data_IF_908487883619
#
_entry.id   IF_908487883619
#
_cell.length_a   1.000
_cell.length_b   1.000
_cell.length_c   1.000
_cell.angle_alpha   90.00
_cell.angle_beta   90.00
_cell.angle_gamma   90.00
#
_symmetry.space_group_name_H-M   'P 1'
#
loop_
_entity.id
_entity.type
_entity.pdbx_description
1 polymer ?
#
# COMPACT_ATOMS: atom_id res chain seq x y z
N UNK A 1 33.77 12.91 -9.79
CA UNK A 1 32.46 13.42 -9.43
C UNK A 1 31.74 12.20 -9.25
N UNK A 2 30.40 12.37 -8.32
CA UNK A 2 29.57 11.23 -7.99
C UNK A 2 28.54 10.66 -9.03
N UNK A 3 28.43 10.12 -9.63
CA UNK A 3 27.38 9.52 -10.72
C UNK A 3 26.16 9.06 -9.78
N UNK A 4 25.03 9.61 -9.75
CA UNK A 4 23.47 9.49 -9.29
C UNK A 4 22.42 8.67 -10.40
N UNK A 5 22.11 7.87 -10.36
CA UNK A 5 21.33 7.16 -11.23
C UNK A 5 19.69 7.38 -10.76
N UNK A 6 18.70 7.75 -11.29
CA UNK A 6 17.64 7.34 -10.63
C UNK A 6 16.68 6.32 -11.82
N UNK A 7 16.22 5.20 -11.39
CA UNK A 7 15.64 4.13 -12.36
C UNK A 7 14.02 4.45 -13.03
N UNK A 8 13.46 4.95 -11.93
CA UNK A 8 11.98 5.20 -12.32
C UNK A 8 11.28 6.20 -11.86
N UNK A 9 11.44 7.70 -12.38
CA UNK A 9 11.05 8.99 -12.57
C UNK A 9 9.42 8.73 -12.72
N UNK A 10 9.35 8.38 -13.28
CA UNK A 10 7.48 8.20 -13.39
C UNK A 10 6.77 7.68 -12.48
N UNK A 11 7.51 7.12 -11.40
CA UNK A 11 6.79 6.55 -10.47
C UNK A 11 6.45 7.83 -9.36
N UNK A 12 7.48 8.85 -9.22
CA UNK A 12 6.87 10.06 -8.73
C UNK A 12 6.47 11.09 -9.27
N UNK A 13 5.13 12.15 -8.67
CA UNK A 13 4.14 12.63 -9.92
C UNK A 13 5.52 13.69 -10.24
N UNK A 14 4.77 13.93 -11.31
CA UNK A 14 5.56 15.12 -12.26
C UNK A 14 5.45 16.38 -11.77
N UNK A 15 4.42 16.93 -10.96
CA UNK A 15 4.69 17.93 -9.68
C UNK A 15 5.51 17.60 -8.65
N UNK A 16 6.10 16.87 -8.23
CA UNK A 16 7.50 16.32 -7.08
C UNK A 16 8.33 17.45 -7.78
N UNK A 17 8.77 18.40 -6.74
CA UNK A 17 10.50 18.89 -7.25
C UNK A 17 11.23 18.13 -6.51
N UNK A 18 12.04 17.55 -7.01
CA UNK A 18 13.23 16.73 -6.63
C UNK A 18 14.36 17.99 -6.53
N UNK A 19 15.02 18.33 -5.62
CA UNK A 19 15.44 19.29 -5.52
C UNK A 19 17.12 18.56 -5.94
N UNK A 20 18.54 19.11 -6.53
CA UNK A 20 19.38 18.59 -6.24
C UNK A 20 20.75 18.35 -5.16
N UNK A 21 20.74 17.37 -5.43
CA UNK A 21 21.86 16.98 -4.03
C UNK A 21 22.98 18.32 -3.67
N UNK A 22 22.78 19.08 -2.50
CA UNK A 22 24.62 19.99 -2.50
C UNK A 22 25.99 19.27 -2.71
N UNK A 23 26.26 18.66 -3.12
CA UNK A 23 27.70 18.49 -3.75
C UNK A 23 27.93 18.04 -5.08
N UNK A 24 29.03 18.05 -5.64
CA UNK A 24 29.21 17.82 -7.16
C UNK A 24 28.90 16.42 -7.53
N UNK A 25 28.14 16.53 -8.43
CA UNK A 25 27.69 15.08 -8.92
C UNK A 25 26.85 15.56 -10.59
N UNK A 26 26.98 14.23 -11.17
CA UNK A 26 26.18 13.46 -12.15
C UNK A 26 24.75 12.94 -12.37
N UNK A 27 23.68 13.70 -12.15
CA UNK A 27 22.57 12.75 -12.17
C UNK A 27 21.89 12.66 -13.36
N UNK A 28 22.09 10.82 -13.71
CA UNK A 28 21.24 10.27 -14.91
C UNK A 28 19.53 9.91 -14.07
N UNK A 29 18.70 10.34 -15.31
CA UNK A 29 17.57 10.10 -14.84
C UNK A 29 16.94 9.28 -15.94
N UNK A 30 15.89 8.11 -15.16
CA UNK A 30 15.24 7.34 -16.56
C UNK A 30 14.24 7.62 -15.87
N UNK A 31 13.20 7.59 -16.88
CA UNK A 31 11.43 7.30 -16.25
C UNK A 31 10.61 6.02 -16.07
N UNK A 32 11.35 5.06 -16.57
CA UNK A 32 11.21 3.80 -16.39
C UNK A 32 12.24 2.81 -16.67
N UNK A 33 12.48 1.89 -16.13
CA UNK A 33 14.05 0.95 -16.26
C UNK A 33 13.01 -0.69 -16.18
N UNK A 34 13.71 -1.32 -17.24
CA UNK A 34 13.21 -2.89 -17.02
C UNK A 34 14.04 -3.78 -16.52
N UNK A 35 13.76 -4.94 -16.44
CA UNK A 35 15.03 -5.62 -16.04
C UNK A 35 16.05 -5.75 -16.50
N UNK A 36 16.38 -6.35 -17.82
CA UNK A 36 17.71 -6.04 -18.82
C UNK A 36 18.09 -5.20 -18.57
N UNK A 37 17.64 -4.04 -18.47
CA UNK A 37 18.42 -2.34 -18.94
C UNK A 37 18.95 -2.32 -17.21
N UNK A 38 18.57 -2.89 -16.05
CA UNK A 38 18.98 -2.61 -15.06
C UNK A 38 20.69 -2.46 -14.86
N UNK A 39 20.98 -3.82 -15.69
CA UNK A 39 22.66 -3.69 -15.17
C UNK A 39 23.40 -2.53 -15.83
N UNK A 40 22.45 -2.34 -16.72
CA UNK A 40 23.67 -1.62 -17.91
C UNK A 40 23.79 0.02 -17.54
N UNK A 41 22.30 0.38 -16.94
CA UNK A 41 22.03 1.87 -16.01
C UNK A 41 22.86 2.11 -14.41
N UNK A 42 22.35 0.64 -14.04
CA UNK A 42 23.64 0.95 -12.53
C UNK A 42 25.33 0.52 -13.13
N UNK A 43 25.67 0.47 -14.16
CA UNK A 43 26.78 -0.57 -14.32
C UNK A 43 28.48 1.24 -13.96
N UNK A 44 27.94 2.67 -13.78
CA UNK A 44 28.62 3.35 -13.81
C UNK A 44 28.15 4.25 -12.23
N UNK A 45 27.22 3.41 -11.78
CA UNK A 45 26.60 4.39 -10.68
C UNK A 45 27.42 4.06 -9.30
N UNK A 46 27.14 5.42 -8.40
CA UNK A 46 27.83 5.20 -7.32
C UNK A 46 26.67 5.13 -6.48
N UNK A 47 25.71 6.28 -6.62
CA UNK A 47 24.47 5.93 -6.01
C UNK A 47 23.54 5.62 -7.13
N UNK A 48 22.38 4.45 -6.39
CA UNK A 48 21.29 4.32 -7.17
C UNK A 48 19.94 5.15 -6.52
N UNK A 49 19.32 5.71 -7.24
CA UNK A 49 17.87 6.06 -6.53
C UNK A 49 16.70 4.78 -7.10
N UNK A 50 15.92 4.36 -6.88
CA UNK A 50 14.81 3.23 -6.96
C UNK A 50 14.14 3.20 -6.12
N UNK A 51 12.66 3.63 -6.71
CA UNK A 51 11.32 2.88 -5.96
C UNK A 51 10.92 1.93 -6.02
N UNK A 52 10.82 1.09 -7.33
CA UNK A 52 10.57 -0.20 -7.55
C UNK A 52 11.22 -1.22 -8.67
N UNK A 53 12.06 -0.59 -9.35
CA UNK A 53 12.29 -1.16 -10.52
C UNK A 53 13.65 -2.41 -8.81
N UNK A 54 13.29 -3.56 -9.46
CA UNK A 54 14.15 -4.51 -8.94
C UNK A 54 15.69 -4.65 -8.54
N UNK A 55 16.65 -4.58 -7.85
CA UNK A 55 17.72 -4.94 -7.50
C UNK A 55 18.16 -6.28 -6.54
N UNK A 56 18.48 -7.28 -7.46
CA UNK A 56 18.73 -8.37 -7.09
C UNK A 56 20.23 -8.74 -6.92
N UNK A 57 20.18 -9.53 -6.46
CA UNK A 57 21.88 -10.21 -6.68
C UNK A 57 22.38 -10.19 -7.89
N UNK A 58 21.87 -10.76 -8.73
CA UNK A 58 22.00 -10.99 -10.71
C UNK A 58 22.25 -9.43 -11.11
N UNK A 59 21.59 -8.55 -10.58
CA UNK A 59 21.76 -7.12 -11.24
C UNK A 59 23.53 -6.49 -10.20
N UNK A 60 22.97 -6.75 -9.11
CA UNK A 60 23.88 -5.61 -8.13
C UNK A 60 25.33 -6.17 -8.47
N UNK A 61 25.49 -7.55 -8.91
CA UNK A 61 27.50 -7.63 -9.43
C UNK A 61 27.93 -6.97 -10.57
N UNK A 62 27.38 -6.15 -11.18
CA UNK A 62 27.24 -5.72 -12.19
C UNK A 62 27.75 -4.09 -12.14
N UNK A 63 27.39 -3.51 -10.51
CA UNK A 63 27.89 -2.35 -10.30
C UNK A 63 28.76 -2.62 -9.47
N UNK A 64 29.87 -2.39 -9.95
CA UNK A 64 31.58 -2.52 -9.07
C UNK A 64 31.54 -0.96 -8.20
N UNK A 65 31.07 0.06 -8.33
CA UNK A 65 31.19 1.59 -8.09
C UNK A 65 30.29 1.38 -7.43
N UNK A 66 28.92 1.16 -6.61
CA UNK A 66 27.57 1.15 -6.00
C UNK A 66 28.50 1.47 -4.71
N UNK A 67 27.69 2.12 -4.02
CA UNK A 67 28.09 2.56 -2.82
C UNK A 67 26.64 2.60 -1.91
N UNK A 68 25.55 3.18 -2.42
CA UNK A 68 24.59 3.30 -1.81
C UNK A 68 23.26 3.18 -2.63
N UNK A 69 22.05 2.22 -2.15
CA UNK A 69 20.86 2.35 -2.93
C UNK A 69 19.92 2.83 -1.67
N UNK A 70 19.20 3.95 -2.32
CA UNK A 70 18.19 4.97 -1.78
C UNK A 70 16.60 4.71 -2.59
N UNK A 71 16.01 4.15 -1.34
CA UNK A 71 14.71 3.45 -2.20
C UNK A 71 13.78 4.58 -1.52
N UNK A 72 12.99 5.25 -2.57
CA UNK A 72 12.18 6.34 -2.85
C UNK A 72 10.77 5.49 -2.65
N UNK A 73 11.11 4.84 -0.90
CA UNK A 73 9.79 3.83 -0.31
C UNK A 73 10.12 3.47 1.17
N UNK A 74 9.11 3.52 1.72
CA UNK A 74 9.24 2.74 2.96
C UNK A 74 9.24 1.02 2.57
N UNK A 75 8.51 0.47 1.79
CA UNK A 75 8.89 -0.71 1.10
C UNK A 75 10.45 -1.32 0.45
N UNK A 76 10.84 -2.45 0.92
CA UNK A 76 12.44 -2.28 0.30
C UNK A 76 12.39 -3.63 0.28
N UNK A 77 11.27 -4.28 -0.54
CA UNK A 77 11.23 -5.37 -1.18
C UNK A 77 11.53 -5.91 -2.57
N UNK A 78 12.13 -4.83 -3.19
CA UNK A 78 12.46 -4.49 -4.12
C UNK A 78 14.20 -4.48 -4.25
N UNK A 79 15.14 -4.70 -2.68
CA UNK A 79 16.33 -4.87 -2.97
C UNK A 79 16.75 -6.39 -2.26
N UNK A 80 17.58 -6.70 -2.58
CA UNK A 80 18.63 -7.77 -2.08
C UNK A 80 18.74 -7.08 -0.60
N UNK A 81 18.67 -7.09 0.71
CA UNK A 81 19.19 -6.78 1.30
C UNK A 81 21.02 -7.06 1.97
N UNK A 82 20.71 -8.70 1.64
CA UNK A 82 21.60 -9.45 1.82
C UNK A 82 22.77 -9.16 1.18
N UNK A 83 22.35 -9.64 -0.60
CA UNK A 83 23.59 -8.95 -1.39
C UNK A 83 23.78 -7.58 -1.28
N UNK A 84 23.28 -6.64 -0.77
CA UNK A 84 23.65 -5.67 -0.72
C UNK A 84 24.75 -5.35 0.33
N UNK A 85 24.49 -5.73 1.85
CA UNK A 85 25.25 -6.34 2.62
C UNK A 85 26.44 -6.33 2.54
N UNK A 86 26.60 -7.99 1.90
CA UNK A 86 27.85 -8.82 1.54
C UNK A 86 28.56 -7.51 0.60
N UNK A 87 27.82 -7.13 -0.05
CA UNK A 87 28.75 -6.38 -0.85
C UNK A 87 29.71 -4.42 -0.25
N UNK A 88 28.97 -4.49 0.95
CA UNK A 88 29.12 -3.07 1.76
C UNK A 88 28.49 -2.13 1.11
N UNK A 89 27.00 -2.10 0.21
CA UNK A 89 25.96 -1.10 -0.01
C UNK A 89 25.38 -0.92 0.85
N UNK A 90 25.33 0.51 1.26
CA UNK A 90 24.42 1.21 2.14
C UNK A 90 23.01 1.08 1.58
N UNK A 91 21.97 0.99 1.75
CA UNK A 91 20.74 0.90 1.77
C UNK A 91 19.79 1.73 2.97
N UNK A 92 19.07 2.74 1.91
CA UNK A 92 18.40 4.16 3.48
C UNK A 92 16.82 3.88 2.58
N UNK A 93 16.19 3.55 3.48
CA UNK A 93 14.87 4.33 3.02
C UNK A 93 13.99 5.10 3.15
N UNK A 94 12.58 5.41 2.71
CA UNK A 94 11.87 6.90 3.64
C UNK A 94 11.01 5.95 4.22
N UNK A 95 10.65 6.77 5.51
CA UNK A 95 10.19 6.52 6.69
C UNK A 95 9.00 7.47 6.83
N UNK A 96 7.96 7.45 7.88
CA UNK A 96 6.99 8.02 7.91
C UNK A 96 6.09 9.38 7.32
N UNK A 97 6.64 8.74 5.70
CA UNK A 97 5.72 10.39 4.92
C UNK A 97 4.44 10.09 4.62
N UNK A 98 4.00 8.83 4.91
CA UNK A 98 2.68 8.84 4.26
C UNK A 98 1.10 8.28 5.67
N UNK A 99 1.41 9.44 6.80
CA UNK A 99 1.21 8.90 8.24
C UNK A 99 -0.23 9.52 7.81
N UNK A 100 -0.53 10.35 6.60
CA UNK A 100 -1.80 11.20 6.70
C UNK A 100 -2.43 10.53 5.48
N UNK A 101 -1.97 10.60 4.31
CA UNK A 101 -2.40 10.43 2.72
C UNK A 101 -3.06 8.66 3.02
N UNK A 102 -2.55 7.86 3.46
CA UNK A 102 -2.85 6.58 3.72
C UNK A 102 -4.17 6.46 4.47
N UNK A 103 -4.26 6.10 6.05
CA UNK A 103 -4.63 6.45 6.36
C UNK A 103 -6.33 7.80 6.06
N UNK A 104 -6.17 8.30 5.36
CA UNK A 104 -7.42 9.09 4.32
C UNK A 104 -7.31 8.23 3.17
N UNK A 105 -6.76 8.03 2.70
CA UNK A 105 -7.30 6.94 1.84
C UNK A 105 -8.10 5.96 2.27
N UNK A 106 -7.32 4.88 3.09
CA UNK A 106 -8.55 4.00 3.75
C UNK A 106 -10.13 4.42 3.99
N UNK A 107 -9.87 5.58 4.44
CA UNK A 107 -11.19 6.13 5.12
C UNK A 107 -12.00 6.54 3.80
N UNK A 108 -11.08 7.30 2.66
CA UNK A 108 -11.49 7.15 1.39
C UNK A 108 -12.51 6.41 0.77
N UNK A 109 -11.59 4.93 0.32
CA UNK A 109 -12.56 4.05 0.48
C UNK A 109 -13.34 3.49 1.19
N UNK A 110 -13.56 2.98 2.23
CA UNK A 110 -14.52 2.68 3.61
C UNK A 110 -15.64 3.59 3.46
N UNK A 111 -15.85 4.89 2.91
CA UNK A 111 -16.89 5.64 2.93
C UNK A 111 -17.46 5.64 2.22
N UNK A 112 -16.84 5.79 0.55
CA UNK A 112 -17.11 5.60 -0.85
C UNK A 112 -18.12 3.91 -0.92
N UNK A 113 -17.44 3.15 -0.18
CA UNK A 113 -18.00 1.66 -0.10
C UNK A 113 -19.29 1.40 0.46
N UNK A 114 -19.47 2.18 1.63
CA UNK A 114 -20.23 2.33 2.95
C UNK A 114 -21.28 2.78 2.99
N UNK A 115 -21.39 3.97 1.84
CA UNK A 115 -22.20 4.83 1.38
C UNK A 115 -22.34 4.43 -0.28
N UNK A 116 -21.97 3.34 -0.44
CA UNK A 116 -22.45 3.23 -2.14
C UNK A 116 -22.22 4.29 -3.00
N UNK A 117 -21.11 5.48 -2.76
CA UNK A 117 -21.47 7.00 -3.93
C UNK A 117 -20.59 6.67 -5.10
N UNK A 118 -19.57 5.57 -5.71
CA UNK A 118 -19.67 5.11 -6.96
C UNK A 118 -20.94 4.48 -7.46
N UNK A 119 -21.63 3.54 -7.34
CA UNK A 119 -22.53 3.34 -8.07
C UNK A 119 -23.63 3.99 -8.07
N UNK A 120 -24.07 4.42 -6.66
CA UNK A 120 -25.20 6.03 -6.97
C UNK A 120 -25.01 7.12 -7.96
N UNK A 121 -23.32 7.57 -7.94
CA UNK A 121 -23.49 8.36 -8.70
C UNK A 121 -23.06 8.04 -10.32
N UNK A 122 -22.54 6.75 -10.75
CA UNK A 122 -23.36 5.57 -11.69
C UNK A 122 -24.62 5.87 -12.41
N UNK A 123 -25.46 5.53 -11.44
CA UNK A 123 -26.66 5.26 -11.76
C UNK A 123 -27.67 6.86 -11.94
N UNK A 124 -27.14 8.06 -11.43
CA UNK A 124 -27.67 8.92 -11.65
C UNK A 124 -26.85 9.80 -13.27
N UNK A 125 -25.76 9.19 -13.43
CA UNK A 125 -25.34 9.85 -14.63
C UNK A 125 -26.59 8.71 -15.61
N UNK A 126 -26.39 7.14 -15.86
CA UNK A 126 -27.14 6.72 -16.59
C UNK A 126 -28.65 6.61 -16.43
N UNK A 127 -29.13 7.90 -15.53
CA UNK A 127 -30.74 8.53 -16.04
C UNK A 127 -31.60 7.83 -15.26
N UNK A 128 -31.53 7.14 -13.95
CA UNK A 128 -31.84 6.41 -13.18
C UNK A 128 -32.56 6.70 -12.23
N UNK A 129 -31.97 8.50 -11.80
CA UNK A 129 -33.41 8.94 -11.19
C UNK A 129 -34.30 10.04 -11.39
N UNK A 130 -34.33 10.44 -12.95
CA UNK A 130 -35.38 10.93 -13.31
C UNK A 130 -35.89 9.66 -13.96
N UNK A 131 -36.22 7.99 -13.60
CA UNK A 131 -36.53 6.90 -14.23
C UNK A 131 -37.21 6.80 -12.98
N UNK A 132 -37.16 7.25 -11.46
CA UNK A 132 -37.49 7.06 -10.65
C UNK A 132 -38.45 7.96 -10.36
N UNK A 133 -38.79 9.17 -10.84
CA UNK A 133 -39.36 9.52 -10.86
C UNK A 133 -39.91 10.59 -9.65
N UNK A 134 -38.74 10.62 -8.61
CA UNK A 134 -39.04 11.01 -7.34
C UNK A 134 -37.83 11.66 -6.21
N UNK A 135 -37.92 11.77 -5.41
CA UNK A 135 -36.86 12.47 -4.73
C UNK A 135 -35.61 11.87 -4.92
N UNK A 136 -36.06 10.35 -4.47
CA UNK A 136 -34.53 9.39 -4.10
C UNK A 136 -34.91 7.93 -4.56
N UNK A 137 -33.90 7.43 -4.58
CA UNK A 137 -33.69 5.55 -4.88
C UNK A 137 -33.49 5.53 -4.18
N UNK A 138 -33.73 3.55 -4.28
CA UNK A 138 -32.83 2.57 -2.87
C UNK A 138 -32.25 1.82 -3.62
N UNK A 139 -31.25 1.81 -4.78
CA UNK A 139 -31.19 0.54 -5.92
C UNK A 139 -29.71 -0.03 -4.84
N UNK A 140 -29.36 1.04 -4.17
CA UNK A 140 -27.87 0.06 -3.19
C UNK A 140 -27.94 0.27 -1.91
N UNK A 141 -27.06 -0.47 -1.10
CA UNK A 141 -27.02 -0.44 0.21
C UNK A 141 -26.31 0.55 1.15
N UNK A 142 -26.68 1.07 2.01
CA UNK A 142 -26.58 2.80 2.28
C UNK A 142 -26.13 2.58 3.86
N UNK A 143 -24.97 1.95 5.05
CA UNK A 143 -25.25 2.38 6.26
C UNK A 143 -24.07 3.66 6.77
N UNK A 144 -24.59 3.49 8.49
CA UNK A 144 -23.08 4.42 8.63
C UNK A 144 -22.28 4.09 9.46
N UNK A 145 -21.66 4.83 9.68
CA UNK A 145 -19.96 4.21 10.50
C UNK A 145 -20.69 4.55 11.85
N UNK A 146 -21.00 5.43 12.21
CA UNK A 146 -21.11 5.07 13.74
C UNK A 146 -21.91 4.36 14.72
N UNK A 147 -21.29 3.64 15.42
CA UNK A 147 -21.97 2.65 16.56
C UNK A 147 -21.41 0.92 15.64
N UNK A 148 -20.54 1.16 14.14
CA UNK A 148 -20.01 0.08 13.67
C UNK A 148 -18.95 -0.22 14.41
N UNK A 149 -18.08 -1.67 13.70
CA UNK A 149 -16.71 -2.05 14.58
C UNK A 149 -15.92 -2.63 13.56
N UNK A 150 -14.70 -1.36 13.40
CA UNK A 150 -13.36 -1.94 12.52
C UNK A 150 -12.76 -2.36 13.26
N UNK A 151 -12.36 -3.69 12.53
CA UNK A 151 -11.55 -4.22 12.77
C UNK A 151 -9.88 -4.22 12.14
N UNK A 152 -8.88 -4.14 13.09
CA UNK A 152 -7.56 -3.24 12.09
C UNK A 152 -6.32 -4.92 12.75
N UNK A 153 -6.28 -4.99 11.00
CA UNK A 153 -4.69 -5.95 11.39
C UNK A 153 -3.62 -5.28 11.20
N UNK A 154 -2.57 -5.47 12.13
CA UNK A 154 -1.64 -4.38 12.22
C UNK A 154 -1.60 -3.39 12.74
N UNK A 155 -0.88 -2.62 13.81
CA UNK A 155 -1.40 -1.80 14.76
C UNK A 155 -0.16 -1.07 14.96
N UNK A 156 0.83 -0.54 13.78
CA UNK A 156 1.78 0.47 13.85
C UNK A 156 1.39 1.49 12.92
N UNK A 157 2.32 2.61 12.55
CA UNK A 157 1.31 3.87 12.71
C UNK A 157 0.79 4.42 12.04
N UNK A 158 0.24 3.94 10.97
CA UNK A 158 -0.53 3.34 9.98
C UNK A 158 -1.94 3.15 10.79
N UNK A 159 -1.96 1.95 11.16
CA UNK A 159 -2.88 0.84 12.00
C UNK A 159 -3.60 2.03 12.99
N UNK A 160 -2.61 2.74 13.63
CA UNK A 160 -3.23 3.67 14.73
C UNK A 160 -3.70 5.06 14.78
N UNK A 161 -3.33 5.40 12.92
CA UNK A 161 -3.76 6.64 12.42
C UNK A 161 -5.59 6.49 12.27
N UNK A 162 -5.37 5.13 11.74
CA UNK A 162 -6.84 4.83 11.04
C UNK A 162 -7.72 4.85 12.38
N UNK A 163 -7.22 3.87 13.50
CA UNK A 163 -7.79 3.75 14.43
C UNK A 163 -8.83 5.00 15.25
N UNK A 164 -7.75 5.81 15.71
CA UNK A 164 -8.37 6.87 15.90
C UNK A 164 -9.11 8.12 14.63
N UNK A 165 -9.06 7.49 13.59
CA UNK A 165 -9.82 8.65 12.61
C UNK A 165 -11.07 7.72 12.65
N UNK A 166 -11.15 6.06 12.81
CA UNK A 166 -12.95 5.46 12.97
C UNK A 166 -13.12 6.03 14.48
N UNK A 167 -12.26 6.28 15.35
CA UNK A 167 -13.21 6.72 16.60
C UNK A 167 -13.64 8.06 16.95
N UNK A 168 -13.13 8.72 15.94
CA UNK A 168 -13.75 9.96 15.69
C UNK A 168 -15.57 9.62 14.79
N UNK A 169 -15.51 9.13 13.94
CA UNK A 169 -16.56 8.69 13.55
C UNK A 169 -17.84 7.92 14.02
N UNK A 170 -17.25 7.66 15.32
CA UNK A 170 -18.39 7.04 16.58
C UNK A 170 -18.02 5.33 16.53
N UNK A 171 -16.86 4.91 15.83
CA UNK A 171 -16.70 3.54 15.50
C UNK A 171 -16.55 2.73 16.89
N UNK A 172 -16.45 1.38 16.80
CA UNK A 172 -15.46 0.81 17.91
C UNK A 172 -14.70 -0.07 17.05
N UNK A 173 -13.23 0.18 17.64
CA UNK A 173 -12.02 -0.72 17.49
C UNK A 173 -11.66 -1.55 17.65
N UNK A 174 -11.33 -3.00 16.64
CA UNK A 174 -10.82 -3.27 17.53
C UNK A 174 -9.18 -4.21 17.02
N UNK A 175 -8.37 -4.30 17.77
CA UNK A 175 -7.06 -4.65 17.21
C UNK A 175 -6.73 -5.84 17.52
N UNK A 176 -6.35 -6.21 15.71
CA UNK A 176 -6.13 -7.90 16.05
C UNK A 176 -4.66 -8.44 16.67
N UNK A 177 -4.87 -9.07 17.68
CA UNK A 177 -3.59 -10.28 18.05
C UNK A 177 -3.24 -10.99 16.64
N UNK A 178 -2.31 -11.57 16.70
CA UNK A 178 -1.90 -12.71 15.87
C UNK A 178 -2.29 -14.03 15.30
N UNK A 179 -2.14 -13.77 13.83
CA UNK A 179 -3.08 -15.11 14.04
C UNK A 179 -2.43 -16.47 14.37
N UNK A 180 -3.56 -17.61 14.91
CA UNK A 180 -2.94 -18.74 15.23
C UNK A 180 -2.80 -18.67 16.81
N UNK A 181 -3.16 -17.27 17.12
CA UNK A 181 -2.80 -17.71 19.04
C UNK A 181 -4.03 -16.68 19.74
N UNK A 182 -4.60 -17.23 20.65
CA UNK A 182 -5.11 -17.21 21.69
C UNK A 182 -4.41 -15.69 22.84
N UNK A 183 -3.37 -15.87 22.58
CA UNK A 183 -2.53 -15.18 22.90
C UNK A 183 -2.11 -13.11 23.14
N UNK A 184 -3.35 -12.50 23.09
CA UNK A 184 -3.17 -11.23 22.97
C UNK A 184 -2.27 -10.03 23.70
N UNK A 185 -1.44 -9.08 22.82
CA UNK A 185 -1.04 -7.88 24.09
C UNK A 185 -2.36 -7.43 24.42
N UNK A 186 -1.80 -6.70 25.82
CA UNK A 186 -3.07 -5.45 26.30
C UNK A 186 -3.75 -5.02 25.24
N UNK A 187 -4.55 -4.04 25.15
CA UNK A 187 -5.30 -3.66 23.76
C UNK A 187 -5.94 -4.22 23.03
N UNK A 188 -5.20 -5.84 22.58
CA UNK A 188 -5.90 -6.21 21.30
C UNK A 188 -7.07 -7.28 21.40
N UNK A 189 -7.20 -7.93 20.59
CA UNK A 189 -8.56 -9.05 20.15
C UNK A 189 -7.85 -10.12 19.84
N UNK A 190 -8.44 -11.36 19.86
CA UNK A 190 -8.26 -12.53 19.45
C UNK A 190 -8.28 -12.02 17.99
N UNK A 191 -7.13 -12.77 16.64
CA UNK A 191 -7.41 -12.84 15.25
C UNK A 191 -8.60 -13.26 15.10
N UNK A 192 -9.25 -14.84 15.56
CA UNK A 192 -10.84 -14.95 14.82
C UNK A 192 -11.89 -13.96 15.24
N UNK A 193 -11.75 -13.45 16.92
CA UNK A 193 -12.44 -12.95 17.19
C UNK A 193 -13.18 -11.44 16.60
N UNK A 194 -12.05 -11.24 15.51
CA UNK A 194 -11.93 -9.50 14.96
C UNK A 194 -12.66 -10.07 13.64
N UNK A 195 -12.31 -11.23 13.02
CA UNK A 195 -13.20 -11.61 11.80
C UNK A 195 -14.69 -11.61 11.76
N UNK A 196 -14.80 -12.33 13.22
CA UNK A 196 -16.31 -12.59 13.51
C UNK A 196 -16.96 -11.50 13.93
N UNK A 197 -16.45 -10.94 14.16
CA UNK A 197 -17.18 -8.78 15.02
C UNK A 197 -17.24 -7.80 14.16
N UNK A 198 -16.24 -7.40 13.24
CA UNK A 198 -15.80 -6.35 12.25
C UNK A 198 -17.26 -6.40 11.14
N UNK A 199 -17.77 -5.24 11.57
CA UNK A 199 -18.65 -4.46 10.04
C UNK A 199 -17.70 -4.36 8.82
N UNK A 200 -16.55 -3.89 9.22
CA UNK A 200 -15.38 -3.07 8.54
C UNK A 200 -13.87 -3.76 8.99
N UNK A 201 -13.15 -4.27 8.07
CA UNK A 201 -11.81 -4.83 8.17
C UNK A 201 -11.11 -4.39 7.39
N UNK A 202 -9.87 -3.96 7.98
CA UNK A 202 -8.42 -3.41 7.25
C UNK A 202 -6.97 -3.66 7.40
N UNK A 203 -6.29 -3.84 6.74
CA UNK A 203 -4.99 -4.35 6.94
C UNK A 203 -3.95 -2.89 6.68
N UNK A 204 -2.95 -3.49 7.78
CA UNK A 204 -1.91 -2.56 8.24
C UNK A 204 -0.87 -3.50 8.34
N UNK A 205 -0.51 -4.53 8.44
CA UNK A 205 0.65 -5.58 8.30
C UNK A 205 1.18 -5.86 7.80
N UNK A 206 3.06 -6.10 7.71
CA UNK A 206 3.70 -5.90 6.67
C UNK A 206 3.31 -7.32 5.78
N UNK A 207 3.83 -7.46 4.86
CA UNK A 207 4.12 -8.67 4.00
C UNK A 207 5.29 -9.39 4.06
N UNK A 208 4.80 -10.74 5.29
CA UNK A 208 6.20 -11.48 5.12
C UNK A 208 5.63 -13.24 4.83
N UNK A 209 6.28 -14.09 5.34
CA UNK A 209 6.14 -15.50 5.25
C UNK A 209 4.87 -16.11 6.24
N UNK A 210 4.58 -15.36 7.44
CA UNK A 210 3.61 -15.31 8.42
C UNK A 210 1.95 -15.06 8.22
N UNK A 211 2.33 -13.70 7.55
CA UNK A 211 1.30 -12.92 6.86
C UNK A 211 0.66 -12.77 5.39
N UNK A 212 1.57 -13.48 4.11
CA UNK A 212 0.94 -14.13 3.14
C UNK A 212 -0.44 -14.23 3.46
N UNK A 213 -1.05 -14.34 2.39
CA UNK A 213 -2.68 -15.12 2.80
C UNK A 213 -3.29 -15.05 3.94
N UNK A 214 -3.01 -14.01 4.72
CA UNK A 214 -3.33 -13.99 6.23
C UNK A 214 -4.74 -13.80 6.10
N UNK A 215 -5.34 -13.07 5.14
CA UNK A 215 -7.00 -13.15 4.55
C UNK A 215 -7.13 -14.47 3.40
N UNK A 216 -7.60 -15.92 4.07
CA UNK A 216 -7.96 -16.46 2.85
C UNK A 216 -8.74 -16.93 3.20
N UNK A 217 -9.38 -18.49 2.42
CA UNK A 217 -11.33 -19.05 2.91
C UNK A 217 -11.03 -19.48 4.20
N UNK A 218 -10.43 -19.64 5.14
CA UNK A 218 -10.79 -19.92 6.12
C UNK A 218 -11.04 -18.38 6.74
N UNK A 219 -10.71 -17.64 6.78
CA UNK A 219 -10.94 -16.03 7.55
C UNK A 219 -12.46 -15.55 6.57
N UNK A 220 -12.49 -15.64 5.49
CA UNK A 220 -14.10 -15.48 5.01
C UNK A 220 -14.85 -16.13 5.79
N UNK A 221 -14.67 -17.26 6.20
CA UNK A 221 -15.64 -18.52 6.76
C UNK A 221 -16.29 -17.74 8.07
N UNK A 222 -15.23 -17.17 8.63
CA UNK A 222 -15.30 -16.63 10.02
C UNK A 222 -16.23 -15.24 9.97
N UNK A 223 -16.65 -14.61 8.87
CA UNK A 223 -16.93 -13.28 8.81
C UNK A 223 -18.08 -13.42 9.44
N UNK A 224 -18.85 -12.98 10.14
CA UNK A 224 -20.30 -13.45 10.89
C UNK A 224 -20.99 -11.67 10.22
N UNK A 225 -20.52 -10.79 10.21
CA UNK A 225 -20.66 -9.62 10.04
C UNK A 225 -20.73 -9.52 8.03
N UNK A 226 -20.36 -10.27 7.73
CA UNK A 226 -19.86 -9.59 6.05
C UNK A 226 -19.43 -8.37 5.67
N UNK A 227 -18.37 -7.69 6.28
CA UNK A 227 -17.36 -6.87 6.32
C UNK A 227 -17.32 -6.16 5.20
N UNK A 228 -17.13 -4.55 5.05
CA UNK A 228 -16.42 -4.48 4.34
C UNK A 228 -14.66 -4.91 4.03
N UNK A 229 -14.08 -5.51 3.45
CA UNK A 229 -12.73 -5.37 3.56
C UNK A 229 -11.76 -4.45 2.76
N UNK A 230 -10.85 -3.83 3.67
CA UNK A 230 -9.84 -2.83 3.10
C UNK A 230 -8.41 -3.17 2.99
N UNK A 231 -7.53 -3.02 1.89
CA UNK A 231 -6.35 -3.35 1.84
C UNK A 231 -5.36 -1.84 1.09
N UNK A 232 -4.61 -1.23 2.11
CA UNK A 232 -3.89 -0.38 1.22
C UNK A 232 -2.67 -0.65 1.54
N UNK A 233 -1.97 -1.66 2.59
CA UNK A 233 -0.93 -2.56 2.53
C UNK A 233 -0.10 -2.97 2.02
N UNK A 234 -0.42 -4.46 1.33
CA UNK A 234 0.10 -5.30 0.00
C UNK A 234 -0.62 -6.57 0.04
N UNK A 235 -1.09 -6.47 -1.46
CA UNK A 235 -1.30 -7.59 -2.39
C UNK A 235 -1.89 -8.82 -2.04
N UNK A 236 -0.58 -9.82 -1.13
CA UNK A 236 -0.79 -10.54 -0.87
C UNK A 236 -0.56 -10.92 0.44
N UNK A 237 -1.49 -9.87 1.16
CA UNK A 237 -2.24 -10.40 2.52
C UNK A 237 -3.66 -10.78 2.22
N UNK A 238 -4.21 -10.99 1.20
CA UNK A 238 -5.47 -11.43 0.87
C UNK A 238 -4.83 -12.23 -0.15
N UNK A 239 -5.70 -13.50 -0.27
CA UNK A 239 -5.77 -14.63 -1.61
C UNK A 239 -6.78 -13.96 -2.31
N UNK A 240 -6.32 -13.40 -3.57
CA UNK A 240 -7.24 -12.80 -4.45
C UNK A 240 -8.30 -13.95 -4.76
N UNK A 241 -7.94 -15.43 -4.82
CA UNK A 241 -8.88 -16.18 -5.79
C UNK A 241 -10.06 -16.14 -4.57
N UNK A 242 -9.86 -16.79 -3.46
CA UNK A 242 -10.68 -16.69 -1.98
C UNK A 242 -11.40 -15.04 -1.82
N UNK A 243 -10.84 -14.37 -1.95
CA UNK A 243 -11.69 -13.47 -2.18
C UNK A 243 -13.04 -12.79 -3.32
N UNK A 244 -12.53 -13.48 -4.27
CA UNK A 244 -13.20 -13.88 -5.51
C UNK A 244 -14.75 -14.20 -4.81
N UNK A 245 -14.19 -15.66 -4.38
CA UNK A 245 -15.09 -16.52 -4.07
C UNK A 245 -15.75 -16.10 -2.68
N UNK A 246 -15.67 -15.34 -2.08
CA UNK A 246 -15.94 -14.74 -0.71
C UNK A 246 -17.16 -13.65 -1.31
N UNK A 247 -16.71 -12.80 -2.53
CA UNK A 247 -17.69 -11.77 -2.82
C UNK A 247 -18.90 -12.43 -3.46
N UNK A 248 -18.54 -13.85 -4.32
CA UNK A 248 -19.35 -14.76 -4.94
C UNK A 248 -20.77 -14.55 -4.38
N UNK A 249 -20.01 -15.17 -2.80
CA UNK A 249 -20.51 -16.35 -1.46
C UNK A 249 -21.60 -15.27 -0.83
N UNK A 250 -21.01 -14.01 -0.74
CA UNK A 250 -22.13 -12.81 0.00
C UNK A 250 -21.38 -13.00 1.59
N UNK A 251 -20.03 -13.43 1.60
CA UNK A 251 -19.19 -13.75 3.05
C UNK A 251 -18.19 -12.66 3.14
N UNK A 252 -18.56 -11.29 2.40
CA UNK A 252 -18.16 -10.11 2.61
C UNK A 252 -18.95 -8.70 1.82
N UNK A 253 -19.64 -7.92 2.02
CA UNK A 253 -20.39 -7.14 1.61
C UNK A 253 -19.58 -6.32 0.24
N UNK A 254 -17.94 -5.97 0.23
CA UNK A 254 -17.28 -5.02 -0.29
C UNK A 254 -15.91 -5.23 0.03
N UNK A 255 -15.41 -4.89 -1.04
CA UNK A 255 -13.86 -4.96 -0.69
C UNK A 255 -13.35 -3.55 -1.52
N UNK A 256 -12.41 -2.39 -0.98
CA UNK A 256 -11.41 -1.94 -1.19
C UNK A 256 -10.02 -1.59 -1.00
N UNK A 257 -9.34 -2.00 -2.53
CA UNK A 257 -7.86 -2.29 -2.38
C UNK A 257 -7.16 -1.12 -3.19
N UNK A 258 -5.86 -1.05 -2.76
CA UNK A 258 -4.73 0.32 -3.39
C UNK A 258 -3.71 -0.84 -4.06
N UNK A 259 -4.01 -2.23 -4.25
CA UNK A 259 -2.31 -3.17 -4.55
C UNK A 259 -3.44 -4.54 -4.20
N UNK A 260 -1.97 -5.17 -5.42
CA UNK A 260 -2.79 -6.62 -5.56
C UNK A 260 -1.57 -6.58 -5.54
N UNK A 261 -1.73 -8.69 -5.65
CA UNK A 261 -0.67 -9.58 -5.79
C UNK A 261 0.27 -9.77 -7.03
N UNK A 262 1.04 -8.98 -7.35
CA UNK A 262 1.72 -8.69 -8.78
C UNK A 262 0.95 -7.23 -9.16
N UNK A 263 1.84 -6.46 -9.65
CA UNK A 263 1.51 -5.06 -10.40
C UNK A 263 2.61 -4.54 -10.97
N UNK A 264 2.11 -4.21 -12.44
CA UNK A 264 0.44 -3.99 -12.59
C UNK A 264 -0.66 -5.45 -12.71
N UNK A 265 -1.56 -5.85 -12.24
CA UNK A 265 -2.41 -6.90 -12.26
C UNK A 265 -2.47 -7.43 -13.46
N UNK A 266 -2.22 -8.59 -14.38
CA UNK A 266 -2.55 -9.45 -15.73
C UNK A 266 -4.17 -8.61 -15.60
N UNK A 267 -4.49 -8.28 -17.28
CA UNK A 267 -5.54 -8.28 -17.24
C UNK A 267 -7.02 -9.99 -16.81
N UNK A 268 -6.60 -10.33 -16.70
CA UNK A 268 -7.42 -11.97 -16.26
C UNK A 268 -7.15 -12.06 -14.79
N UNK A 269 -6.43 -11.67 -13.86
CA UNK A 269 -6.29 -11.63 -12.83
C UNK A 269 -7.58 -11.85 -11.65
N UNK A 270 -7.55 -12.36 -10.66
CA UNK A 270 -9.05 -12.64 -10.16
C UNK A 270 -9.39 -11.04 -9.61
N UNK A 271 -8.27 -9.87 -9.04
CA UNK A 271 -8.97 -8.84 -8.92
C UNK A 271 -9.25 -8.13 -10.17
N UNK A 272 -8.55 -7.77 -11.10
CA UNK A 272 -9.43 -7.29 -12.78
C UNK A 272 -10.26 -7.91 -12.79
N UNK A 273 -11.04 -9.13 -12.60
CA UNK A 273 -12.09 -10.12 -13.01
C UNK A 273 -13.67 -9.01 -11.79
N UNK A 274 -13.12 -9.33 -10.24
CA UNK A 274 -14.08 -8.51 -9.42
C UNK A 274 -14.01 -7.29 -9.54
N UNK A 275 -13.08 -6.21 -9.84
CA UNK A 275 -13.33 -4.71 -10.08
C UNK A 275 -14.21 -4.34 -10.81
N UNK A 276 -14.65 -4.74 -12.21
CA UNK A 276 -16.21 -4.60 -12.87
C UNK A 276 -17.23 -4.79 -12.09
N UNK A 277 -17.95 -5.14 -10.63
CA UNK A 277 -18.48 -5.16 -9.73
C UNK A 277 -18.64 -3.78 -9.41
N UNK A 278 -19.73 -3.51 -8.57
CA UNK A 278 -20.01 -2.12 -8.16
C UNK A 278 -19.72 -2.14 -7.04
N UNK A 279 -19.56 -3.06 -5.65
CA UNK A 279 -19.25 -2.93 -4.70
C UNK A 279 -18.01 -3.36 -4.24
N UNK A 280 -16.93 -2.92 -5.53
CA UNK A 280 -15.32 -3.24 -5.56
C UNK A 280 -15.05 -2.23 -5.78
N UNK A 281 -13.80 -1.49 -5.17
CA UNK A 281 -13.25 -0.33 -5.84
C UNK A 281 -11.69 -0.59 -5.49
N UNK A 282 -10.87 -0.67 -6.46
CA UNK A 282 -9.52 -0.82 -7.09
C UNK A 282 -8.91 0.26 -7.63
N UNK A 283 -7.96 0.62 -6.55
CA UNK A 283 -6.77 1.84 -6.73
C UNK A 283 -5.55 1.86 -7.24
N UNK A 284 -4.60 2.35 -8.14
CA UNK A 284 -3.61 1.59 -8.90
C UNK A 284 -2.18 2.13 -7.92
N UNK A 285 -2.36 1.33 -6.60
CA UNK A 285 -1.16 1.80 -5.51
C UNK A 285 -1.04 3.64 -5.53
N UNK A 286 -2.19 4.15 -5.59
CA UNK A 286 -1.57 5.85 -5.03
C UNK A 286 -2.13 6.17 -3.73
N UNK A 287 -2.23 5.58 -2.51
CA UNK A 287 -3.10 5.73 -1.35
C UNK A 287 -1.78 6.25 -0.45
N UNK A 288 -0.39 6.24 -1.12
CA UNK A 288 0.99 7.21 -0.61
C UNK A 288 1.24 8.25 -1.25
N UNK A 289 0.33 8.66 -1.98
CA UNK A 289 0.64 9.80 -3.77
C UNK A 289 0.14 10.85 -3.20
N UNK A 290 -0.45 11.37 -1.65
CA UNK A 290 -0.74 12.64 -1.53
C UNK A 290 0.39 13.71 -1.84
N UNK A 291 0.05 15.02 -2.79
CA UNK A 291 1.24 16.18 -2.69
C UNK A 291 2.00 16.00 -1.83
N UNK A 292 1.51 16.54 -0.91
CA UNK A 292 2.26 17.13 0.58
C UNK A 292 3.13 15.50 0.97
N UNK A 293 3.11 13.75 0.46
CA UNK A 293 3.24 13.32 1.04
C UNK A 293 4.21 12.84 0.03
N UNK A 294 4.16 12.65 -1.34
CA UNK A 294 5.19 12.48 -1.69
C UNK A 294 6.77 13.63 -1.81
N UNK A 295 6.08 15.23 -1.84
CA UNK A 295 7.08 16.22 -1.63
C UNK A 295 8.02 15.71 -0.36
N UNK A 296 7.16 15.26 0.47
CA UNK A 296 8.05 14.85 2.20
C UNK A 296 9.12 13.32 1.87
N UNK A 297 8.65 12.60 0.98
CA UNK A 297 9.53 11.72 0.33
C UNK A 297 10.46 11.96 -0.05
N UNK A 298 10.62 12.96 -1.33
CA UNK A 298 11.39 13.26 -2.11
C UNK A 298 12.50 14.19 -1.43
N UNK A 299 11.57 14.90 -0.69
CA UNK A 299 13.29 15.38 0.79
C UNK A 299 13.86 14.52 1.60
N UNK A 300 12.91 14.06 1.90
CA UNK A 300 14.09 12.69 2.85
C UNK A 300 14.91 11.89 2.12
N UNK A 301 14.57 11.44 0.46
CA UNK A 301 15.85 10.94 0.00
C UNK A 301 16.68 11.74 -0.92
N UNK A 302 16.48 13.09 -1.14
CA UNK A 302 17.91 13.80 -0.71
C UNK A 302 18.43 13.53 0.17
N UNK A 303 17.74 14.08 1.52
CA UNK A 303 18.76 13.77 2.70
C UNK A 303 19.03 12.82 2.98
N UNK A 304 18.96 11.83 2.87
CA UNK A 304 19.60 10.48 2.93
C UNK A 304 20.35 10.69 2.03
N UNK A 305 20.80 10.96 0.70
CA UNK A 305 21.71 10.94 -0.04
C UNK A 305 22.89 11.56 0.35
N UNK A 306 22.61 13.25 0.85
CA UNK A 306 23.42 14.35 1.65
C UNK A 306 24.02 13.41 2.50
N UNK A 307 23.16 12.50 3.76
CA UNK A 307 24.00 12.65 4.83
C UNK A 307 24.98 10.58 4.49
N UNK A 308 24.38 10.43 3.63
CA UNK A 308 25.19 9.13 3.28
C UNK A 308 26.51 9.55 2.58
N UNK A 309 26.93 10.93 1.84
CA UNK A 309 27.96 11.38 1.35
C UNK A 309 28.44 12.27 2.11
N UNK A 310 28.01 12.41 3.37
CA UNK A 310 28.46 13.40 4.31
C UNK A 310 29.34 12.21 5.80
N UNK A 311 29.22 10.74 5.79
CA UNK A 311 29.63 9.37 6.31
C UNK A 311 28.90 9.61 7.21
N UNK A 312 27.18 10.09 7.34
CA UNK A 312 26.61 9.72 8.39
C UNK A 312 25.26 9.48 7.84
N UNK A 313 25.12 8.13 7.20
CA UNK A 313 23.65 7.47 6.74
C UNK A 313 22.42 7.41 7.82
N UNK A 314 21.55 7.85 7.29
CA UNK A 314 20.06 7.97 7.30
C UNK A 314 18.91 6.70 7.55
N UNK A 315 18.21 6.33 7.56
CA UNK A 315 17.31 5.30 7.99
C UNK A 315 18.05 4.12 7.16
N UNK A 316 18.86 3.58 7.64
CA UNK A 316 19.86 2.46 6.72
C UNK A 316 19.29 1.04 7.39
N UNK A 317 18.53 0.49 6.67
CA UNK A 317 17.98 -1.47 6.13
C UNK A 317 19.09 -2.18 5.90
N UNK A 318 18.94 -3.37 6.61
CA UNK A 318 19.47 -4.87 6.55
C UNK A 318 20.76 -4.80 7.37
#
# INVERSE_FOLDING_TARGET
>A
MLTIVFLDRDTLSPETILRPPGFPHELVVHDRTTAEQVRERIARADIVISNKVPLRRESLIHAPRLKMIAVAATGTDIVDLAAAKERGITVSNIRNYAKHTVPEHTFALILALRRSIVPYRQSVLDGRWQEAAQFCFFDHPIADLGGSTLGIIGHGTLGKAVGRIAEAFGMKVLIAGRKGTDQVKPGQTPFDEVMRRADVLTLHCPLNAETRGIISTREFALMEKTPILINTGRGGLVDELALEQALEKGEIAAAGFDVTDGEPPAADSPMMRIATRPNVILTPHVAWASREAIQALADQLIENIEFFVAGTPRNVVG
#
